data_IF_602246934870
#
_entry.id   IF_602246934870
#
_cell.length_a   1.000
_cell.length_b   1.000
_cell.length_c   1.000
_cell.angle_alpha   90.00
_cell.angle_beta   90.00
_cell.angle_gamma   90.00
#
_symmetry.space_group_name_H-M   'P 1'
#
loop_
_entity.id
_entity.type
_entity.pdbx_description
1 polymer ?
#
# COMPACT_ATOMS: atom_id res chain seq x y z
N UNK A 1 15.41 77.25 -26.44
CA UNK A 1 16.22 76.25 -25.88
C UNK A 1 15.07 74.96 -26.00
N UNK A 2 15.85 73.91 -26.84
CA UNK A 2 14.54 72.59 -26.18
C UNK A 2 14.53 72.30 -25.03
N UNK A 3 13.38 71.74 -24.66
CA UNK A 3 12.88 70.86 -23.40
C UNK A 3 13.65 70.23 -23.46
N UNK A 4 13.81 69.86 -22.08
CA UNK A 4 14.76 67.94 -21.39
C UNK A 4 14.21 66.95 -22.27
N UNK A 5 15.18 65.87 -22.66
CA UNK A 5 14.23 65.19 -22.98
C UNK A 5 13.51 64.61 -21.76
N UNK A 6 12.38 63.44 -22.16
CA UNK A 6 11.43 62.47 -21.40
C UNK A 6 12.41 61.40 -20.31
N UNK A 7 11.88 61.62 -18.99
CA UNK A 7 12.83 60.31 -18.61
C UNK A 7 12.52 59.31 -19.13
N UNK A 8 13.43 58.55 -18.92
CA UNK A 8 13.51 57.18 -19.30
C UNK A 8 11.98 56.16 -18.20
N UNK A 9 11.46 54.99 -19.30
CA UNK A 9 10.48 54.58 -18.50
C UNK A 9 10.71 53.73 -17.27
N UNK A 10 10.42 53.58 -16.21
CA UNK A 10 10.50 53.01 -15.28
C UNK A 10 11.23 51.39 -16.10
N UNK A 11 11.56 50.54 -15.44
CA UNK A 11 12.26 49.16 -15.71
C UNK A 11 10.67 48.15 -15.08
N UNK A 12 10.47 47.35 -16.14
CA UNK A 12 9.81 46.25 -15.96
C UNK A 12 9.65 45.82 -14.30
N UNK A 13 8.84 45.13 -13.51
CA UNK A 13 8.72 44.60 -12.83
C UNK A 13 9.64 43.11 -12.97
N UNK A 14 10.07 42.79 -12.06
CA UNK A 14 10.91 41.24 -12.44
C UNK A 14 9.49 40.49 -12.15
N UNK A 15 10.15 39.13 -12.73
CA UNK A 15 8.58 38.58 -12.48
C UNK A 15 9.18 37.73 -10.94
N UNK A 16 8.14 37.90 -10.16
CA UNK A 16 8.24 37.29 -8.94
C UNK A 16 8.36 35.43 -9.19
N UNK A 17 9.28 35.02 -7.77
CA UNK A 17 9.20 33.42 -7.79
C UNK A 17 9.03 32.94 -8.94
N UNK A 18 9.10 33.01 -10.40
CA UNK A 18 8.65 32.79 -11.25
C UNK A 18 9.44 31.18 -11.60
N UNK A 19 9.99 31.28 -10.84
CA UNK A 19 10.84 30.06 -10.78
C UNK A 19 9.42 28.48 -10.52
N UNK A 20 8.61 28.65 -10.37
CA UNK A 20 7.53 28.14 -9.59
C UNK A 20 6.50 27.58 -10.57
N UNK A 21 7.05 27.62 -11.89
CA UNK A 21 5.90 27.14 -12.77
C UNK A 21 5.22 25.98 -12.84
N UNK A 22 5.66 25.03 -12.33
CA UNK A 22 4.84 23.99 -11.92
C UNK A 22 4.09 23.75 -10.32
N UNK A 23 2.96 23.61 -10.29
CA UNK A 23 2.30 23.41 -8.69
C UNK A 23 2.88 21.67 -8.16
N UNK A 24 3.76 21.55 -8.50
CA UNK A 24 4.20 20.41 -8.00
C UNK A 24 3.93 20.30 -6.25
N UNK A 25 3.22 19.45 -5.56
CA UNK A 25 2.66 18.77 -4.29
C UNK A 25 4.26 18.16 -3.74
N UNK A 26 4.46 18.08 -3.12
CA UNK A 26 5.13 17.20 -1.63
C UNK A 26 4.29 17.23 -0.73
N UNK A 27 3.99 15.99 -0.84
CA UNK A 27 3.56 14.89 -0.03
C UNK A 27 3.98 14.21 1.01
N UNK A 28 4.39 15.33 2.56
CA UNK A 28 4.94 13.96 3.39
C UNK A 28 3.76 13.20 4.26
N UNK A 29 4.15 11.93 4.06
CA UNK A 29 2.93 11.08 4.63
C UNK A 29 4.14 9.54 5.52
N UNK A 30 3.62 10.10 6.86
CA UNK A 30 4.42 9.28 7.71
C UNK A 30 3.65 8.35 8.63
N UNK A 31 2.19 8.69 8.05
CA UNK A 31 1.15 7.69 8.82
C UNK A 31 1.62 6.22 8.20
N UNK A 32 1.53 4.72 8.75
CA UNK A 32 1.51 3.79 8.39
C UNK A 32 0.40 2.97 7.99
N UNK A 33 0.15 2.58 7.47
CA UNK A 33 -0.98 1.24 6.59
C UNK A 33 -1.21 0.58 7.98
N UNK A 34 -2.68 0.16 8.51
CA UNK A 34 -3.05 -0.70 9.40
C UNK A 34 -3.55 -1.67 8.66
N UNK A 35 -3.22 -2.98 9.03
CA UNK A 35 -3.45 -4.27 8.09
C UNK A 35 -3.32 -5.25 8.98
N UNK A 36 -4.58 -6.10 9.00
CA UNK A 36 -4.65 -7.05 10.11
C UNK A 36 -4.68 -8.41 9.43
N UNK A 37 -4.87 -9.66 9.86
CA UNK A 37 -4.53 -11.20 9.60
C UNK A 37 -4.76 -11.99 11.00
N UNK A 38 -5.78 -12.62 10.94
CA UNK A 38 -6.38 -13.66 11.60
C UNK A 38 -5.80 -14.55 11.66
N UNK A 39 -5.69 -15.32 12.30
CA UNK A 39 -5.22 -17.18 12.62
C UNK A 39 -6.66 -18.03 11.43
N UNK A 40 -6.01 -18.72 11.39
CA UNK A 40 -7.26 -19.30 9.93
C UNK A 40 -6.65 -20.98 10.29
N UNK A 41 -7.87 -21.87 10.59
CA UNK A 41 -7.93 -23.36 10.38
C UNK A 41 -8.73 -24.01 9.47
N UNK A 42 -8.32 -24.70 8.12
CA UNK A 42 -9.11 -24.81 7.20
C UNK A 42 -8.56 -26.20 6.77
N UNK A 43 -9.57 -27.08 5.91
CA UNK A 43 -9.27 -28.23 5.44
C UNK A 43 -8.81 -28.01 4.00
N UNK A 44 -8.86 -26.38 3.43
CA UNK A 44 -8.48 -26.38 2.07
C UNK A 44 -7.40 -25.93 1.70
N UNK A 45 -6.34 -27.12 1.21
CA UNK A 45 -5.03 -26.57 0.95
C UNK A 45 -4.62 -25.82 0.18
N UNK A 46 -5.95 -24.88 -0.38
CA UNK A 46 -5.06 -23.44 -1.25
C UNK A 46 -5.98 -22.15 -1.04
N UNK A 47 -6.26 -22.28 0.44
CA UNK A 47 -7.36 -21.72 0.90
C UNK A 47 -7.14 -20.13 0.39
N UNK A 48 -8.27 -19.47 0.51
CA UNK A 48 -8.07 -17.73 0.46
C UNK A 48 -7.89 -16.89 1.72
N UNK A 49 -7.69 -15.98 1.74
CA UNK A 49 -6.82 -15.50 2.85
C UNK A 49 -7.56 -13.93 2.46
N UNK A 50 -8.30 -13.39 4.20
CA UNK A 50 -8.90 -12.37 3.86
C UNK A 50 -8.15 -11.46 5.31
N UNK A 51 -8.29 -9.96 5.23
CA UNK A 51 -8.24 -9.38 6.49
C UNK A 51 -8.42 -7.65 6.35
N UNK A 52 -8.38 -6.84 7.02
CA UNK A 52 -8.48 -5.39 6.82
C UNK A 52 -7.56 -4.60 6.44
N UNK A 53 -7.51 -3.46 5.91
CA UNK A 53 -6.84 -2.87 6.02
C UNK A 53 -7.25 -1.40 5.49
N UNK A 54 -6.46 -0.30 6.31
CA UNK A 54 -7.17 1.26 6.44
C UNK A 54 -6.82 1.80 5.20
N UNK A 55 -5.97 1.46 4.17
CA UNK A 55 -5.69 2.49 3.27
C UNK A 55 -5.92 1.56 1.92
N UNK A 56 -6.77 1.94 1.67
CA UNK A 56 -7.75 1.74 0.16
C UNK A 56 -6.43 1.50 -1.32
N UNK A 57 -5.70 2.48 -1.07
CA UNK A 57 -4.68 2.78 -1.94
C UNK A 57 -3.12 1.78 -1.46
N UNK A 58 -3.45 1.12 -0.55
CA UNK A 58 -1.95 0.87 -0.20
C UNK A 58 -1.87 -0.55 -0.92
N UNK A 59 -0.72 -1.39 -1.32
CA UNK A 59 -0.28 -2.04 -1.80
C UNK A 59 -0.22 -3.32 -0.76
N UNK A 60 -0.87 -4.49 -0.67
CA UNK A 60 -1.36 -5.71 0.06
C UNK A 60 -0.20 -6.96 -0.40
N UNK A 61 0.41 -7.45 0.02
CA UNK A 61 1.55 -8.78 -0.41
C UNK A 61 1.32 -9.69 1.01
N UNK A 62 1.07 -10.86 0.56
CA UNK A 62 0.70 -11.87 2.05
C UNK A 62 2.25 -12.81 1.75
N UNK A 63 2.83 -13.10 2.86
CA UNK A 63 4.03 -14.36 2.78
C UNK A 63 3.73 -15.19 3.34
N UNK A 64 3.67 -16.72 2.59
CA UNK A 64 3.39 -17.64 2.97
C UNK A 64 4.56 -18.88 2.56
N UNK A 65 5.47 -19.21 3.99
CA UNK A 65 6.40 -19.83 3.79
C UNK A 65 7.29 -19.57 3.17
N UNK A 66 7.57 -18.55 3.41
CA UNK A 66 8.66 -17.93 2.48
C UNK A 66 8.31 -16.96 1.35
N UNK A 67 7.52 -17.68 0.77
CA UNK A 67 7.08 -16.85 -0.57
C UNK A 67 6.21 -15.73 -0.87
N UNK A 68 6.10 -14.54 -1.56
CA UNK A 68 5.52 -13.60 -1.32
C UNK A 68 3.96 -14.01 -2.97
N UNK A 69 2.97 -13.52 -2.05
CA UNK A 69 2.13 -13.48 -3.21
C UNK A 69 1.02 -11.84 -3.06
N UNK A 70 0.78 -11.47 -4.47
CA UNK A 70 0.05 -10.24 -4.31
C UNK A 70 -1.03 -10.66 -4.12
N UNK A 71 -1.81 -9.77 -2.96
CA UNK A 71 -3.17 -9.87 -2.81
C UNK A 71 -3.81 -8.78 -3.20
N UNK A 72 -5.22 -8.63 -2.98
CA UNK A 72 -5.88 -7.53 -3.44
C UNK A 72 -6.18 -6.83 -2.47
N UNK A 73 -6.10 -5.36 -2.73
CA UNK A 73 -6.32 -4.28 -1.82
C UNK A 73 -8.53 -4.14 -2.09
N UNK A 74 -9.43 -4.29 -1.49
CA UNK A 74 -10.66 -4.10 -2.40
C UNK A 74 -11.08 -2.56 -2.28
N UNK A 75 -10.58 -2.57 -1.68
CA UNK A 75 -10.73 -0.58 -1.57
C UNK A 75 -12.32 -0.12 -0.64
N UNK A 76 -12.39 -1.50 0.60
CA UNK A 76 -13.64 -1.03 1.31
C UNK A 76 -13.30 -1.57 2.46
N UNK A 77 -11.88 -1.54 3.30
CA UNK A 77 -11.67 -2.15 4.42
C UNK A 77 -10.70 -3.22 4.57
N UNK A 78 -10.90 -4.26 3.38
CA UNK A 78 -10.54 -5.56 3.50
C UNK A 78 -9.27 -5.62 2.40
N UNK A 79 -8.93 -6.71 1.87
CA UNK A 79 -7.98 -7.36 1.16
C UNK A 79 -7.88 -8.78 1.46
N UNK A 80 -8.07 -9.19 0.20
CA UNK A 80 -8.21 -10.78 0.04
C UNK A 80 -7.55 -11.34 -1.10
N UNK A 81 -6.94 -12.50 -0.38
CA UNK A 81 -5.71 -13.46 -1.30
C UNK A 81 -7.10 -14.07 -1.92
N UNK A 82 -6.77 -14.18 -2.84
CA UNK A 82 -8.09 -15.52 -3.86
C UNK A 82 -7.69 -16.65 -3.64
N UNK A 83 -8.68 -17.66 -3.62
CA UNK A 83 -8.75 -18.72 -3.63
C UNK A 83 -8.34 -19.54 -4.79
N UNK A 84 -7.03 -20.47 -4.11
CA UNK A 84 -6.09 -21.07 -5.62
C UNK A 84 -5.09 -20.52 -5.85
N UNK A 85 -4.59 -18.96 -5.29
CA UNK A 85 -3.68 -18.46 -5.41
C UNK A 85 -2.12 -19.00 -4.89
N UNK A 86 -2.95 -19.55 -3.69
CA UNK A 86 -1.35 -20.56 -3.14
C UNK A 86 -1.17 -21.72 -3.46
N UNK A 87 -0.18 -22.64 -3.35
CA UNK A 87 -0.08 -23.81 -3.81
C UNK A 87 -0.55 -24.25 -2.94
N UNK A 88 -0.43 -26.04 -3.34
CA UNK A 88 -1.24 -26.53 -2.38
C UNK A 88 -0.54 -26.87 -0.22
N UNK A 89 -1.12 -26.61 0.27
CA UNK A 89 -0.05 -26.10 1.33
C UNK A 89 -0.11 -27.91 2.26
N UNK A 90 0.71 -28.09 3.35
CA UNK A 90 0.80 -29.77 3.78
C UNK A 90 -0.02 -29.09 5.04
N UNK A 91 -0.19 -30.32 5.24
CA UNK A 91 -0.90 -30.20 7.23
C UNK A 91 0.20 -29.69 7.60
N UNK A 92 -0.63 -28.92 8.97
CA UNK A 92 -0.05 -28.37 9.94
C UNK A 92 0.24 -26.78 9.73
N UNK A 93 0.66 -26.32 10.49
CA UNK A 93 0.92 -24.95 10.63
C UNK A 93 1.56 -23.84 9.93
N UNK A 94 1.48 -22.97 9.46
CA UNK A 94 2.17 -22.08 8.21
C UNK A 94 2.06 -20.48 8.85
N UNK A 95 3.64 -20.37 8.68
CA UNK A 95 3.38 -19.06 8.88
C UNK A 95 3.02 -17.72 8.33
N UNK A 96 1.89 -17.47 7.99
CA UNK A 96 1.56 -16.05 6.91
C UNK A 96 2.07 -14.48 7.74
N UNK A 97 2.74 -13.95 7.28
CA UNK A 97 2.98 -11.94 6.95
C UNK A 97 1.99 -11.78 5.80
N UNK A 98 1.58 -10.90 6.47
CA UNK A 98 1.14 -9.41 5.03
C UNK A 98 1.35 -8.38 5.99
N UNK A 99 1.98 -7.78 4.39
CA UNK A 99 2.70 -6.44 4.10
C UNK A 99 1.51 -5.75 3.48
N UNK A 100 1.48 -4.49 3.84
CA UNK A 100 0.99 -3.34 3.25
C UNK A 100 2.07 -2.12 2.89
N UNK A 101 2.23 -1.63 2.05
CA UNK A 101 2.71 -0.64 1.40
C UNK A 101 1.76 0.45 1.04
N UNK A 102 1.90 1.50 1.66
CA UNK A 102 1.38 3.00 1.05
C UNK A 102 1.77 3.56 -0.13
N UNK A 103 1.23 4.28 -0.67
CA UNK A 103 1.66 5.27 -1.96
C UNK A 103 2.93 5.91 -1.35
N UNK A 104 3.21 6.47 -0.39
CA UNK A 104 4.53 7.13 0.02
C UNK A 104 5.40 6.59 0.81
N UNK A 105 5.19 4.55 1.16
CA UNK A 105 6.29 3.58 1.23
C UNK A 105 6.36 3.82 2.53
N UNK A 106 5.27 4.09 3.09
CA UNK A 106 5.12 3.35 4.69
C UNK A 106 4.62 2.03 4.25
N UNK A 107 4.93 1.03 5.54
CA UNK A 107 4.63 -0.75 5.76
C UNK A 107 4.24 -0.47 6.95
N UNK A 108 3.48 -2.02 7.20
CA UNK A 108 3.47 -2.69 7.97
C UNK A 108 3.00 -3.93 7.79
N UNK A 109 3.00 -4.73 8.84
CA UNK A 109 2.93 -5.93 8.59
C UNK A 109 2.08 -6.53 9.77
N UNK A 110 1.59 -7.66 9.46
CA UNK A 110 0.83 -8.24 10.73
C UNK A 110 1.26 -10.21 10.30
N UNK A 111 1.14 -10.62 11.24
CA UNK A 111 1.55 -11.94 10.95
C UNK A 111 0.16 -13.06 11.64
N UNK A 112 -0.01 -14.28 11.38
CA UNK A 112 -0.91 -15.15 12.01
C UNK A 112 -0.36 -16.81 11.00
N UNK A 113 -1.17 -17.75 11.68
CA UNK A 113 -0.71 -19.00 11.52
C UNK A 113 -2.20 -19.65 10.91
N UNK A 114 -1.80 -19.98 9.78
CA UNK A 114 -2.76 -20.78 8.66
C UNK A 114 -2.37 -22.27 8.74
N UNK A 115 -3.34 -23.19 9.74
CA UNK A 115 -3.53 -24.45 9.93
C UNK A 115 -3.75 -25.04 8.94
N UNK A 116 -3.40 -26.10 7.94
CA UNK A 116 -4.01 -26.87 7.47
C UNK A 116 -4.60 -28.01 7.98
N UNK A 117 -5.61 -28.36 8.08
CA UNK A 117 -5.71 -29.57 8.43
C UNK A 117 -6.88 -30.64 7.88
N UNK A 118 -6.42 -31.26 7.10
CA UNK A 118 -7.39 -32.11 5.84
C UNK A 118 -7.65 -33.78 6.63
N UNK A 119 -7.36 -34.06 7.75
CA UNK A 119 -7.69 -34.94 8.50
C UNK A 119 -9.33 -34.69 8.78
N UNK A 120 -9.96 -35.92 8.46
CA UNK A 120 -11.31 -35.55 9.14
C UNK A 120 -11.54 -36.33 10.54
N UNK A 121 -12.45 -35.47 11.30
CA UNK A 121 -12.90 -35.80 12.32
C UNK A 121 -13.26 -36.87 12.83
N UNK A 122 -13.06 -37.53 14.27
CA UNK A 122 -13.64 -38.78 14.07
C UNK A 122 -15.13 -38.54 14.80
#
# INVERSE_FOLDING_TARGET
PPPPPPPPPPPPPPPAATHRTDPAVVTIDTSLPVVSLDDLTTNDTTPALTGAIDDPTATVVVNVDGIDYPATNNGDGTWTLADNTLPALIDGPHTVAVTATDPAGNTATDTATLTIDTVPAD
#
